data_IF_013731621316
#
_entry.id   IF_013731621316
#
_cell.length_a   1.000
_cell.length_b   1.000
_cell.length_c   1.000
_cell.angle_alpha   90.00
_cell.angle_beta   90.00
_cell.angle_gamma   90.00
#
_symmetry.space_group_name_H-M   'P 1'
#
loop_
_entity.id
_entity.type
_entity.pdbx_description
1 polymer ?
#
# COMPACT_ATOMS: atom_id res chain seq x y z
N UNK A 1 -31.79 -12.73 -17.44
CA UNK A 1 -30.46 -12.68 -17.13
C UNK A 1 -29.44 -13.59 -16.43
N UNK A 2 -29.72 -13.45 -15.41
CA UNK A 2 -29.12 -14.61 -14.57
C UNK A 2 -29.30 -16.14 -15.02
N UNK A 3 -30.53 -16.59 -15.42
CA UNK A 3 -30.75 -17.75 -15.82
C UNK A 3 -29.38 -18.36 -16.81
N UNK A 4 -29.33 -17.41 -17.67
CA UNK A 4 -28.64 -17.73 -19.18
C UNK A 4 -27.55 -17.35 -18.94
N UNK A 5 -26.68 -16.80 -17.93
CA UNK A 5 -25.80 -17.10 -17.77
C UNK A 5 -24.93 -18.01 -16.50
N UNK A 6 -26.11 -18.53 -15.59
CA UNK A 6 -25.73 -19.70 -14.57
C UNK A 6 -25.62 -21.08 -16.45
N UNK A 7 -26.27 -20.98 -17.01
CA UNK A 7 -26.19 -22.18 -18.15
C UNK A 7 -25.06 -21.90 -18.82
N UNK A 8 -24.45 -20.60 -19.27
CA UNK A 8 -23.20 -20.47 -19.98
C UNK A 8 -21.71 -21.20 -18.85
N UNK A 9 -22.01 -20.32 -17.50
CA UNK A 9 -20.94 -20.95 -16.63
C UNK A 9 -20.88 -22.22 -16.40
N UNK A 10 -21.84 -23.21 -16.22
CA UNK A 10 -21.60 -24.66 -16.52
C UNK A 10 -21.28 -25.13 -17.99
N UNK A 11 -21.37 -24.90 -18.50
CA UNK A 11 -20.43 -25.32 -20.20
C UNK A 11 -19.62 -24.87 -20.46
N UNK A 12 -19.11 -23.61 -19.74
CA UNK A 12 -17.86 -22.95 -20.33
C UNK A 12 -16.94 -22.68 -18.87
N UNK A 13 -16.78 -23.51 -17.52
CA UNK A 13 -16.65 -23.18 -16.17
C UNK A 13 -15.21 -21.96 -16.57
N UNK A 14 -14.16 -21.92 -18.09
CA UNK A 14 -13.27 -21.21 -17.73
C UNK A 14 -13.95 -19.63 -18.05
N UNK A 15 -14.77 -19.42 -18.13
CA UNK A 15 -15.47 -18.25 -18.46
C UNK A 15 -15.74 -17.96 -17.18
N UNK A 16 -16.46 -19.18 -16.29
CA UNK A 16 -17.08 -18.61 -14.89
C UNK A 16 -15.93 -18.48 -14.38
N UNK A 17 -14.58 -18.75 -14.62
CA UNK A 17 -13.67 -19.10 -13.49
C UNK A 17 -12.01 -17.94 -13.99
N UNK A 18 -12.79 -17.08 -14.88
CA UNK A 18 -11.78 -16.46 -15.56
C UNK A 18 -11.29 -15.30 -14.83
N UNK A 19 -9.83 -15.23 -14.58
CA UNK A 19 -9.35 -14.41 -13.62
C UNK A 19 -9.40 -12.70 -14.03
N UNK A 20 -9.78 -11.86 -13.43
CA UNK A 20 -9.73 -10.48 -13.39
C UNK A 20 -8.38 -9.92 -14.57
N UNK A 21 -8.65 -9.71 -15.39
CA UNK A 21 -7.23 -9.14 -16.75
C UNK A 21 -6.83 -8.07 -16.23
N UNK A 22 -6.98 -7.53 -15.19
CA UNK A 22 -6.23 -6.00 -14.61
C UNK A 22 -5.75 -6.54 -13.21
N UNK A 23 -6.10 -7.99 -12.31
CA UNK A 23 -5.25 -8.11 -11.52
C UNK A 23 -3.58 -8.05 -11.43
N UNK A 24 -3.11 -8.54 -12.63
CA UNK A 24 -1.46 -8.46 -12.39
C UNK A 24 -1.20 -6.40 -12.74
N UNK A 25 -1.98 -6.00 -13.79
CA UNK A 25 -1.63 -4.61 -13.48
C UNK A 25 -1.82 -3.77 -12.33
N UNK A 26 -2.89 -4.19 -11.98
CA UNK A 26 -3.83 -3.14 -10.22
C UNK A 26 -2.23 -3.25 -9.37
N UNK A 27 -1.86 -5.04 -9.17
CA UNK A 27 -1.05 -5.32 -8.10
C UNK A 27 0.49 -4.63 -8.42
N UNK A 28 0.80 -4.41 -9.63
CA UNK A 28 1.78 -4.08 -10.48
C UNK A 28 2.27 -2.46 -10.28
N UNK A 29 0.87 -2.16 -10.47
CA UNK A 29 0.77 -0.76 -9.83
C UNK A 29 1.11 -0.22 -8.81
N UNK A 30 0.22 -0.69 -7.70
CA UNK A 30 0.27 -0.48 -6.29
C UNK A 30 1.90 -0.82 -5.53
N UNK A 31 2.41 -2.14 -6.47
CA UNK A 31 4.23 -2.04 -5.91
C UNK A 31 5.12 -1.37 -6.49
N UNK A 32 4.83 -0.53 -7.73
CA UNK A 32 5.56 0.68 -8.06
C UNK A 32 5.40 1.64 -7.25
N UNK A 33 4.32 2.08 -7.56
CA UNK A 33 3.81 3.38 -6.35
C UNK A 33 4.57 2.83 -4.77
N UNK A 34 4.17 2.18 -4.34
CA UNK A 34 4.97 1.91 -2.58
C UNK A 34 6.31 2.05 -2.98
N UNK A 35 7.60 1.33 -4.10
CA UNK A 35 8.48 1.16 -4.25
C UNK A 35 8.63 2.43 -4.47
N UNK A 36 8.14 3.55 -5.22
CA UNK A 36 8.50 5.25 -5.21
C UNK A 36 8.48 5.94 -3.92
N UNK A 37 7.63 5.63 -3.59
CA UNK A 37 7.23 6.65 -2.14
C UNK A 37 7.64 6.11 -0.77
N UNK A 38 8.45 5.21 -0.34
CA UNK A 38 8.69 4.66 0.46
C UNK A 38 10.51 5.61 1.11
N UNK A 39 11.19 5.87 -0.30
CA UNK A 39 12.26 6.80 -0.01
C UNK A 39 11.71 8.33 0.61
N UNK A 40 10.84 8.89 -0.41
CA UNK A 40 10.06 9.75 0.22
C UNK A 40 9.60 10.17 1.85
N UNK A 41 9.28 8.95 2.13
CA UNK A 41 8.24 8.61 3.57
C UNK A 41 10.04 8.43 4.22
N UNK A 42 11.05 7.96 3.96
CA UNK A 42 11.71 8.26 5.06
C UNK A 42 12.61 9.50 5.03
N UNK A 43 12.90 10.45 4.02
CA UNK A 43 12.89 11.75 4.13
C UNK A 43 12.35 13.22 4.65
N UNK A 44 10.42 12.32 4.30
CA UNK A 44 9.78 13.01 5.15
C UNK A 44 9.88 12.87 6.61
N UNK A 45 10.02 12.09 7.43
CA UNK A 45 10.03 11.79 8.74
C UNK A 45 11.94 12.62 9.01
N UNK A 46 12.74 12.01 8.27
CA UNK A 46 14.41 12.98 8.38
C UNK A 46 14.39 14.34 8.69
N UNK A 47 13.42 14.96 8.25
CA UNK A 47 12.88 16.55 7.82
C UNK A 47 12.24 17.59 8.68
N UNK A 48 11.32 16.18 8.74
CA UNK A 48 10.11 17.19 10.11
C UNK A 48 10.58 16.69 11.54
N UNK A 49 11.72 15.72 11.62
CA UNK A 49 11.87 15.30 12.77
C UNK A 49 13.31 16.00 13.26
N UNK A 50 14.13 16.64 12.33
CA UNK A 50 15.04 17.27 12.50
C UNK A 50 14.72 18.94 12.98
N UNK A 51 13.48 19.11 11.92
CA UNK A 51 12.77 20.54 12.48
C UNK A 51 12.07 20.78 13.49
N UNK A 52 11.45 19.61 14.58
CA UNK A 52 11.05 19.68 15.76
C UNK A 52 12.00 19.54 16.69
N UNK A 53 13.11 18.79 16.43
CA UNK A 53 14.13 18.70 17.31
C UNK A 53 14.86 19.90 17.73
N UNK A 54 15.16 20.86 16.56
CA UNK A 54 15.35 22.62 16.93
C UNK A 54 14.47 22.88 17.02
N UNK A 55 13.28 22.83 17.29
CA UNK A 55 12.19 23.69 18.00
C UNK A 55 11.31 24.64 16.48
N UNK A 56 11.66 24.29 15.69
CA UNK A 56 11.68 25.39 14.48
C UNK A 56 10.32 24.45 14.15
N UNK A 57 9.57 23.50 14.32
CA UNK A 57 8.04 23.29 14.22
C UNK A 57 7.42 22.55 15.58
N UNK A 58 5.99 22.21 15.71
CA UNK A 58 5.72 21.54 16.98
C UNK A 58 5.42 20.04 16.67
N UNK A 59 5.58 19.06 17.50
CA UNK A 59 5.94 17.99 17.37
C UNK A 59 4.39 17.27 16.73
N UNK A 60 3.43 17.54 16.87
CA UNK A 60 2.26 17.08 16.10
C UNK A 60 2.18 17.09 14.84
N UNK A 61 3.68 17.89 13.91
CA UNK A 61 3.75 17.59 12.47
C UNK A 61 4.38 16.27 12.24
N UNK A 62 5.08 15.40 13.17
CA UNK A 62 5.55 14.22 13.37
C UNK A 62 4.17 13.44 13.47
N UNK A 63 3.44 13.79 14.39
CA UNK A 63 2.25 12.70 14.27
C UNK A 63 1.31 12.86 13.00
N UNK A 64 1.28 13.71 12.10
CA UNK A 64 0.04 14.09 11.14
C UNK A 64 1.87 13.01 10.03
N UNK A 65 2.79 13.27 10.26
CA UNK A 65 3.60 11.97 9.01
C UNK A 65 3.35 10.84 9.17
N UNK A 66 3.27 10.27 10.81
CA UNK A 66 3.78 8.82 11.17
C UNK A 66 1.87 8.45 10.51
N UNK A 67 0.37 9.25 10.54
CA UNK A 67 -0.31 8.77 10.29
C UNK A 67 -0.57 8.88 8.67
N UNK A 68 -0.38 9.73 8.00
CA UNK A 68 -0.46 10.01 6.69
C UNK A 68 0.65 8.34 6.12
N UNK A 69 2.07 7.88 6.76
CA UNK A 69 2.48 6.78 6.47
C UNK A 69 1.49 5.75 6.88
N UNK A 70 1.08 5.73 7.64
CA UNK A 70 0.00 4.30 8.16
C UNK A 70 -1.18 4.10 6.99
N UNK A 71 -1.49 5.44 6.47
CA UNK A 71 -2.58 5.77 5.57
C UNK A 71 -2.21 5.39 4.22
N UNK A 72 -0.98 5.66 3.64
CA UNK A 72 -0.29 5.52 2.37
C UNK A 72 -0.04 4.24 2.29
N UNK A 73 0.73 3.37 3.28
CA UNK A 73 1.12 1.85 2.44
C UNK A 73 0.65 0.92 3.49
N UNK A 74 -0.25 1.22 4.45
CA UNK A 74 -1.22 0.34 4.62
C UNK A 74 -0.48 -0.74 6.08
N UNK A 75 -0.97 -1.91 6.51
CA UNK A 75 -0.34 -2.66 7.26
C UNK A 75 0.97 -3.47 7.30
N UNK A 76 0.91 -4.13 5.79
CA UNK A 76 1.86 -5.12 5.81
C UNK A 76 2.77 -4.82 5.13
N UNK A 77 3.43 -3.34 4.22
CA UNK A 77 4.20 -3.12 4.41
C UNK A 77 5.21 -2.68 5.66
N UNK A 78 4.16 -1.84 6.36
CA UNK A 78 4.80 -1.17 8.01
C UNK A 78 5.36 -2.77 8.68
N UNK A 79 4.58 -3.78 8.51
CA UNK A 79 4.83 -5.04 9.13
C UNK A 79 6.43 -5.72 8.81
N UNK A 80 6.71 -5.40 7.07
CA UNK A 80 7.53 -5.97 6.48
C UNK A 80 9.02 -5.11 7.02
N UNK A 81 8.67 -3.32 7.22
CA UNK A 81 9.84 -2.86 7.88
C UNK A 81 10.61 -3.58 9.58
N UNK A 82 9.21 -3.77 10.22
CA UNK A 82 9.33 -3.80 11.65
C UNK A 82 10.01 -4.90 11.55
N UNK A 83 9.60 -6.16 11.01
CA UNK A 83 10.03 -7.44 10.75
C UNK A 83 11.32 -7.01 10.37
N UNK A 84 11.82 -6.59 9.55
CA UNK A 84 13.21 -6.10 8.36
C UNK A 84 14.20 -5.88 9.52
N UNK A 85 13.91 -4.54 10.80
CA UNK A 85 14.78 -4.11 11.27
C UNK A 85 15.26 -4.84 12.37
N UNK A 86 14.31 -6.25 12.53
CA UNK A 86 14.26 -7.43 13.72
C UNK A 86 14.77 -8.52 13.30
N UNK A 87 15.13 -8.58 11.36
CA UNK A 87 15.59 -9.41 10.81
C UNK A 87 14.84 -10.73 11.04
N UNK A 88 13.52 -10.87 11.52
CA UNK A 88 12.57 -11.65 11.16
C UNK A 88 11.49 -11.72 10.58
#
# INVERSE_FOLDING_TARGET
>A
MAFVAAVIGSIFPALAMAANPFTTGATGLSADTLAMLTPVAGIAVMVVGALALFGKIHWMWLIGVIVGIVLLFGSDQIVTWIRGLFGV
#
